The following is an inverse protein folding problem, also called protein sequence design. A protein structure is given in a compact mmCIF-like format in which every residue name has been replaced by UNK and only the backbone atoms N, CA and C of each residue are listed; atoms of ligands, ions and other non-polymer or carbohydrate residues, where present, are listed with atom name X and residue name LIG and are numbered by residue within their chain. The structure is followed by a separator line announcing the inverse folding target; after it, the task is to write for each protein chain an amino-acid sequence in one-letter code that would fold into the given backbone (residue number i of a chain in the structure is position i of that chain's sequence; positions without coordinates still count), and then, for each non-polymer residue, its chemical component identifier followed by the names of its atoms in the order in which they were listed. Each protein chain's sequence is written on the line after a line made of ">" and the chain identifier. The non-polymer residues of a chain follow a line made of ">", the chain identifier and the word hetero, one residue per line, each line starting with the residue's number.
data_IF_565262862251
#
_entry.id   IF_565262862251
#
_cell.length_a   1.000
_cell.length_b   1.000
_cell.length_c   1.000
_cell.angle_alpha   90.00
_cell.angle_beta   90.00
_cell.angle_gamma   90.00
#
_symmetry.space_group_name_H-M   'P 1'
#
loop_
_entity.id
_entity.type
_entity.pdbx_description
1 polymer ?
#
# COMPACT_ATOMS: atom_id res chain seq x y z
N UNK A 1 -38.03 41.28 -7.85
CA UNK A 1 -36.60 40.13 -7.43
C UNK A 1 -35.86 40.53 -6.55
N UNK A 2 -36.32 40.38 -5.20
CA UNK A 2 -35.73 40.96 -3.88
C UNK A 2 -34.20 40.35 -3.96
N UNK A 3 -33.21 41.07 -3.58
CA UNK A 3 -31.91 40.09 -3.51
C UNK A 3 -31.66 39.55 -2.39
N UNK A 4 -31.50 38.44 -2.15
CA UNK A 4 -31.04 38.21 -1.04
C UNK A 4 -29.50 38.60 -0.22
N UNK A 5 -29.77 39.88 0.22
CA UNK A 5 -28.33 40.64 1.13
C UNK A 5 -28.79 40.82 2.13
N UNK A 6 -27.98 39.95 2.67
CA UNK A 6 -27.53 39.81 4.52
C UNK A 6 -27.16 40.97 4.81
N UNK A 7 -28.49 42.11 5.67
CA UNK A 7 -28.20 43.43 6.38
C UNK A 7 -27.49 43.50 8.15
N UNK A 8 -26.78 43.80 8.15
CA UNK A 8 -25.73 43.57 9.72
C UNK A 8 -26.23 45.32 9.97
N UNK A 9 -27.19 45.06 11.23
CA UNK A 9 -27.32 46.27 11.85
C UNK A 9 -26.72 45.89 13.46
N UNK A 10 -26.94 47.50 14.26
CA UNK A 10 -26.41 47.43 15.48
C UNK A 10 -27.44 47.87 16.49
N UNK A 11 -28.21 47.09 17.46
CA UNK A 11 -29.28 47.24 18.26
C UNK A 11 -29.01 47.96 19.18
N UNK A 12 -29.86 48.79 19.69
CA UNK A 12 -29.50 49.84 21.23
C UNK A 12 -28.76 49.01 22.27
N UNK A 13 -28.85 48.05 22.34
CA UNK A 13 -27.86 47.45 23.55
C UNK A 13 -26.76 47.19 23.37
N UNK A 14 -26.11 47.50 22.08
CA UNK A 14 -24.55 47.36 21.21
C UNK A 14 -24.65 46.27 20.33
N UNK A 15 -25.52 45.09 20.77
CA UNK A 15 -25.83 43.60 20.10
C UNK A 15 -25.91 43.68 18.57
N UNK A 16 -25.56 42.85 17.54
CA UNK A 16 -25.50 42.72 16.13
C UNK A 16 -26.30 41.57 15.78
N UNK A 17 -27.35 42.58 14.59
CA UNK A 17 -28.38 41.24 14.02
C UNK A 17 -28.36 41.26 12.60
N UNK A 18 -28.70 40.28 12.37
CA UNK A 18 -28.68 39.76 11.19
C UNK A 18 -30.12 38.97 10.69
N UNK A 19 -30.39 39.90 9.20
CA UNK A 19 -31.77 39.00 8.75
C UNK A 19 -31.56 37.77 7.95
N UNK A 20 -32.09 36.60 8.23
CA UNK A 20 -32.34 35.49 7.26
C UNK A 20 -33.61 34.95 6.92
N UNK A 21 -33.74 34.98 5.95
CA UNK A 21 -35.13 34.64 5.31
C UNK A 21 -36.26 35.54 6.29
N UNK A 22 -36.12 37.40 6.42
CA UNK A 22 -36.61 38.04 6.88
C UNK A 22 -36.90 37.52 8.24
N UNK A 23 -36.43 36.68 9.14
CA UNK A 23 -36.22 36.45 10.60
C UNK A 23 -34.92 37.47 11.29
N UNK A 24 -34.95 38.27 11.82
CA UNK A 24 -34.28 38.95 12.81
C UNK A 24 -34.07 38.44 13.62
N UNK A 25 -32.34 37.63 13.61
CA UNK A 25 -31.57 37.25 14.32
C UNK A 25 -30.67 37.90 15.13
N UNK A 26 -31.18 38.17 16.78
CA UNK A 26 -29.86 38.84 17.43
C UNK A 26 -28.83 37.74 17.70
N UNK A 27 -27.45 38.91 17.72
CA UNK A 27 -26.28 38.07 18.06
C UNK A 27 -25.62 38.05 19.30
N UNK A 28 -25.42 37.39 20.19
CA UNK A 28 -25.06 37.93 21.70
C UNK A 28 -23.62 37.54 21.86
N UNK A 29 -22.78 37.40 20.40
CA UNK A 29 -21.86 37.21 20.16
C UNK A 29 -21.55 38.26 18.56
N UNK A 30 -20.08 38.78 19.04
CA UNK A 30 -19.65 39.69 17.84
C UNK A 30 -19.75 38.68 16.43
N UNK A 31 -20.10 39.17 14.99
CA UNK A 31 -19.90 38.43 14.10
C UNK A 31 -18.38 37.54 13.83
N UNK A 32 -17.64 38.04 13.61
CA UNK A 32 -16.13 37.69 14.12
C UNK A 32 -15.78 36.65 14.94
N UNK A 33 -16.42 36.42 16.39
CA UNK A 33 -16.45 35.07 17.23
C UNK A 33 -17.78 33.98 16.57
N UNK A 34 -18.54 34.34 16.74
CA UNK A 34 -19.30 33.53 15.60
C UNK A 34 -18.50 33.06 14.30
N UNK A 35 -18.11 33.71 13.62
CA UNK A 35 -17.36 32.66 11.96
C UNK A 35 -16.64 31.91 12.68
N UNK A 36 -15.40 32.32 13.65
CA UNK A 36 -13.84 32.11 13.95
C UNK A 36 -14.37 30.63 15.27
N UNK A 37 -15.66 30.69 15.78
CA UNK A 37 -16.31 29.36 16.68
C UNK A 37 -16.72 28.58 15.47
N UNK A 38 -17.28 28.85 14.43
CA UNK A 38 -17.94 28.03 13.09
C UNK A 38 -17.02 27.73 12.81
N UNK A 39 -15.88 27.83 12.46
CA UNK A 39 -14.55 27.44 11.87
C UNK A 39 -13.80 26.48 12.72
N UNK A 40 -13.65 26.62 13.92
CA UNK A 40 -13.08 25.95 14.97
C UNK A 40 -13.67 25.00 15.12
N UNK A 41 -15.13 24.87 15.39
CA UNK A 41 -16.06 23.59 15.46
C UNK A 41 -16.38 22.80 14.15
N UNK A 42 -16.08 22.87 13.10
CA UNK A 42 -15.72 22.42 11.49
C UNK A 42 -14.85 21.63 11.30
N UNK A 43 -13.22 22.59 11.99
CA UNK A 43 -11.88 22.19 12.28
C UNK A 43 -12.23 20.76 13.23
N UNK A 44 -12.65 20.65 14.21
CA UNK A 44 -12.22 20.02 15.49
C UNK A 44 -13.82 18.44 15.07
N UNK A 45 -14.57 19.43 14.46
CA UNK A 45 -15.62 17.76 13.79
C UNK A 45 -14.78 17.08 12.61
N UNK A 46 -14.03 17.64 11.56
CA UNK A 46 -13.79 16.97 10.72
C UNK A 46 -12.41 16.04 11.37
N UNK A 47 -11.65 16.51 12.75
CA UNK A 47 -10.96 15.43 13.06
C UNK A 47 -11.67 14.06 14.01
N UNK A 48 -12.62 14.88 14.94
CA UNK A 48 -13.57 13.60 15.46
C UNK A 48 -14.29 12.80 14.53
N UNK A 49 -14.74 13.00 13.45
CA UNK A 49 -15.58 12.40 12.33
C UNK A 49 -14.05 11.30 11.25
N UNK A 50 -12.51 12.24 11.33
CA UNK A 50 -11.56 11.16 10.83
C UNK A 50 -11.27 10.10 11.95
N UNK A 51 -11.12 10.21 12.82
CA UNK A 51 -10.93 9.30 14.05
C UNK A 51 -12.17 8.14 14.46
N UNK A 52 -13.48 8.53 14.13
CA UNK A 52 -14.63 7.83 14.12
C UNK A 52 -14.88 6.84 12.73
N UNK A 53 -14.33 7.19 12.06
CA UNK A 53 -14.10 6.51 10.85
C UNK A 53 -13.32 5.91 10.69
N UNK A 54 -12.12 5.95 11.23
CA UNK A 54 -10.90 4.92 11.64
C UNK A 54 -11.37 3.48 11.98
N UNK A 55 -11.72 3.79 13.32
CA UNK A 55 -12.55 2.95 13.93
C UNK A 55 -13.38 2.06 12.99
N UNK A 56 -14.54 2.81 12.61
CA UNK A 56 -15.62 1.79 11.68
C UNK A 56 -14.70 1.39 10.71
N UNK A 57 -13.58 2.17 9.62
CA UNK A 57 -12.86 1.10 8.75
C UNK A 57 -12.06 0.27 9.37
N UNK A 58 -11.49 0.10 10.39
CA UNK A 58 -11.10 -1.08 11.34
C UNK A 58 -11.30 -1.91 11.62
N UNK A 59 -12.81 -1.97 12.29
CA UNK A 59 -13.73 -2.70 13.65
C UNK A 59 -15.15 -3.40 12.50
N UNK A 60 -15.09 -2.77 11.87
CA UNK A 60 -17.06 -2.94 11.52
C UNK A 60 -17.53 -2.69 10.11
N UNK A 61 -16.60 -1.76 9.27
CA UNK A 61 -17.24 -1.78 7.51
C UNK A 61 -16.53 -2.85 7.14
N UNK A 62 -17.28 -3.42 6.26
CA UNK A 62 -16.37 -4.34 5.58
C UNK A 62 -15.55 -3.69 4.56
N UNK A 63 -14.40 -4.60 3.62
CA UNK A 63 -14.18 -4.05 2.92
C UNK A 63 -14.33 -5.13 1.47
N UNK A 64 -13.80 -4.60 0.18
CA UNK A 64 -14.49 -5.67 -1.30
C UNK A 64 -13.09 -7.26 -0.70
N UNK A 65 -13.94 -8.25 -0.24
CA UNK A 65 -13.62 -9.21 -0.81
C UNK A 65 -12.23 -10.05 -1.89
N UNK A 66 -11.27 -10.33 -1.67
CA UNK A 66 -10.62 -10.71 -2.63
C UNK A 66 -11.11 -11.93 -4.01
N UNK A 67 -12.25 -12.19 -3.43
CA UNK A 67 -13.54 -13.44 -4.25
C UNK A 67 -13.96 -12.56 -4.96
N UNK A 68 -14.40 -11.44 -4.76
CA UNK A 68 -15.08 -10.23 -5.80
C UNK A 68 -14.89 -10.30 -7.44
N UNK A 69 -13.44 -10.35 -7.63
CA UNK A 69 -12.46 -9.95 -8.49
C UNK A 69 -12.09 -11.56 -9.47
N UNK A 70 -12.58 -12.91 -8.70
CA UNK A 70 -12.79 -14.39 -9.44
C UNK A 70 -13.88 -14.43 -10.40
N UNK A 71 -13.33 -15.09 -11.53
CA UNK A 71 -14.80 -15.47 -12.24
C UNK A 71 -15.31 -16.69 -12.05
N UNK A 72 -16.91 -16.47 -12.15
CA UNK A 72 -17.78 -17.93 -11.97
C UNK A 72 -17.55 -19.18 -12.07
N UNK A 73 -16.83 -19.11 -13.27
CA UNK A 73 -16.42 -20.15 -13.73
C UNK A 73 -15.04 -21.05 -13.02
N UNK A 74 -14.71 -20.26 -12.21
CA UNK A 74 -13.54 -20.97 -12.01
C UNK A 74 -11.86 -20.80 -12.02
N UNK A 75 -11.73 -20.26 -13.12
CA UNK A 75 -10.31 -20.26 -14.22
C UNK A 75 -9.65 -19.42 -13.79
N UNK A 76 -9.86 -18.10 -13.21
CA UNK A 76 -8.97 -16.50 -12.42
C UNK A 76 -7.76 -16.58 -12.24
N UNK A 77 -6.66 -17.07 -12.94
CA UNK A 77 -5.52 -16.55 -12.38
C UNK A 77 -4.90 -15.56 -11.74
N UNK A 78 -3.88 -15.60 -10.96
CA UNK A 78 -3.39 -14.66 -10.01
C UNK A 78 -1.88 -14.90 -10.19
N UNK A 79 -1.01 -13.33 -10.63
CA UNK A 79 0.15 -13.15 -10.67
C UNK A 79 1.07 -12.83 -9.37
N UNK A 80 2.19 -13.62 -8.86
CA UNK A 80 2.69 -13.35 -7.71
C UNK A 80 4.03 -13.52 -7.77
N UNK A 81 4.54 -11.80 -7.81
CA UNK A 81 5.91 -11.55 -7.38
C UNK A 81 6.74 -11.68 -6.26
N UNK A 82 7.45 -12.99 -6.23
CA UNK A 82 8.61 -12.58 -4.64
C UNK A 82 7.75 -13.95 -3.89
N UNK A 83 7.25 -14.61 -4.23
CA UNK A 83 6.21 -15.13 -3.78
C UNK A 83 7.00 -16.79 -2.78
N UNK A 84 8.26 -16.14 -2.83
CA UNK A 84 8.95 -17.66 -2.09
C UNK A 84 9.17 -17.42 -0.58
N UNK A 85 8.52 -16.38 -0.47
CA UNK A 85 8.61 -16.32 1.29
C UNK A 85 8.25 -14.64 1.88
N UNK A 86 7.71 -15.13 3.21
CA UNK A 86 7.37 -13.66 3.98
C UNK A 86 5.93 -13.36 3.49
N UNK A 87 5.41 -12.07 2.99
CA UNK A 87 4.71 -11.74 2.44
C UNK A 87 4.05 -12.14 0.62
N UNK A 88 4.60 -12.50 0.24
CA UNK A 88 4.64 -12.91 -1.14
C UNK A 88 4.12 -14.70 -1.21
N UNK A 89 4.63 -14.88 -0.10
CA UNK A 89 3.97 -16.84 -0.09
C UNK A 89 2.92 -16.23 0.38
N UNK A 90 2.36 -16.36 1.93
CA UNK A 90 1.14 -15.69 2.32
C UNK A 90 0.04 -15.15 0.97
N UNK A 91 0.66 -14.30 0.11
CA UNK A 91 -0.61 -13.85 -0.75
C UNK A 91 -0.84 -15.32 -1.84
N UNK A 92 0.66 -16.11 -2.09
CA UNK A 92 0.38 -17.07 -3.06
C UNK A 92 -0.25 -18.04 -2.13
N UNK A 93 -0.81 -18.42 -0.97
CA UNK A 93 -1.08 -19.45 -0.19
C UNK A 93 -2.14 -19.32 -0.23
N UNK A 94 -3.46 -17.68 0.14
CA UNK A 94 -4.43 -17.66 0.74
C UNK A 94 -5.08 -17.23 -0.54
N UNK A 95 -4.40 -16.39 -1.95
CA UNK A 95 -5.09 -16.75 -3.01
C UNK A 95 -5.21 -18.39 -3.73
N UNK A 96 -4.40 -19.10 -3.42
CA UNK A 96 -4.67 -20.45 -3.45
C UNK A 96 -5.99 -21.12 -2.90
N UNK A 97 -6.10 -20.83 -1.57
CA UNK A 97 -7.28 -21.08 -0.78
C UNK A 97 -8.56 -19.94 -0.95
N UNK A 98 -8.52 -19.31 -1.96
CA UNK A 98 -9.50 -18.79 -2.84
C UNK A 98 -9.95 -19.39 -3.75
N UNK A 99 -9.18 -20.29 -4.56
CA UNK A 99 -9.38 -21.06 -5.68
C UNK A 99 -8.81 -20.29 -6.91
N UNK A 100 -7.98 -19.49 -6.20
CA UNK A 100 -6.93 -18.99 -7.85
C UNK A 100 -5.90 -19.52 -8.34
N UNK A 101 -5.72 -19.81 -9.33
CA UNK A 101 -4.55 -20.51 -10.28
C UNK A 101 -3.29 -19.28 -10.35
N UNK A 102 -2.14 -20.05 -9.58
CA UNK A 102 -1.07 -18.83 -9.83
C UNK A 102 0.05 -18.73 -10.38
N UNK A 103 0.58 -17.43 -11.25
CA UNK A 103 1.53 -17.68 -11.66
C UNK A 103 2.42 -17.21 -10.81
N UNK A 104 3.50 -17.80 -10.23
CA UNK A 104 4.81 -17.61 -9.49
C UNK A 104 5.80 -17.15 -10.11
N UNK A 105 5.93 -16.12 -9.84
CA UNK A 105 7.13 -14.99 -10.23
C UNK A 105 8.21 -15.03 -9.08
N UNK A 106 9.73 -15.33 -9.17
CA UNK A 106 10.40 -15.34 -8.84
C UNK A 106 12.06 -16.10 -9.05
N UNK A 107 13.10 -15.92 -8.49
CA UNK A 107 14.42 -16.08 -9.07
C UNK A 107 14.97 -17.11 -8.97
N UNK A 108 14.50 -18.71 -7.82
CA UNK A 108 14.84 -19.40 -7.75
C UNK A 108 13.71 -20.75 -8.10
N UNK A 109 14.29 -21.20 -8.91
CA UNK A 109 13.08 -22.43 -10.12
C UNK A 109 12.72 -23.72 -8.84
N UNK A 110 13.65 -24.02 -8.40
CA UNK A 110 13.62 -25.02 -6.74
C UNK A 110 12.64 -24.82 -6.32
N UNK A 111 12.58 -23.79 -5.55
CA UNK A 111 11.64 -23.43 -4.74
C UNK A 111 10.51 -22.66 -5.37
N UNK A 112 10.31 -22.30 -6.59
CA UNK A 112 8.88 -22.15 -7.12
C UNK A 112 8.13 -23.39 -7.65
N UNK A 113 8.97 -24.52 -7.93
CA UNK A 113 8.85 -25.79 -8.06
C UNK A 113 7.83 -26.66 -7.41
N UNK A 114 8.51 -26.47 -5.80
CA UNK A 114 8.26 -26.90 -4.19
C UNK A 114 6.85 -26.05 -3.92
N UNK A 115 6.76 -25.14 -4.03
CA UNK A 115 5.52 -24.25 -3.08
C UNK A 115 4.73 -24.58 -4.72
N UNK A 116 4.90 -24.59 -6.14
CA UNK A 116 3.56 -25.03 -6.63
C UNK A 116 3.08 -26.36 -6.54
N UNK A 117 3.84 -27.24 -6.23
CA UNK A 117 3.50 -28.63 -5.78
C UNK A 117 2.57 -28.90 -4.46
N UNK A 118 3.00 -27.66 -3.52
CA UNK A 118 2.41 -27.74 -2.45
C UNK A 118 1.12 -27.05 -2.61
N UNK A 119 1.11 -26.21 -3.22
CA UNK A 119 -0.06 -25.25 -3.39
C UNK A 119 -1.25 -25.92 -4.26
N UNK A 120 -0.98 -27.12 -5.51
CA UNK A 120 -1.45 -27.81 -6.19
C UNK A 120 -2.29 -29.17 -5.37
N UNK A 121 -1.15 -29.51 -4.87
CA UNK A 121 -1.89 -30.62 -4.08
C UNK A 121 -2.64 -30.38 -2.82
N UNK A 122 -2.45 -29.05 -2.12
CA UNK A 122 -3.42 -28.30 -0.85
C UNK A 122 -4.31 -27.68 -1.21
N UNK A 123 -4.83 -27.22 -2.40
CA UNK A 123 -5.61 -26.19 -2.88
C UNK A 123 -6.63 -26.59 -4.01
N UNK A 124 -6.12 -27.37 -4.56
CA UNK A 124 -6.09 -28.01 -6.10
C UNK A 124 -6.69 -26.91 -7.01
N UNK A 125 -5.65 -25.78 -7.07
CA UNK A 125 -5.52 -25.20 -8.15
C UNK A 125 -4.38 -25.55 -8.82
N UNK A 126 -4.28 -24.65 -10.11
CA UNK A 126 -2.97 -24.97 -11.02
C UNK A 126 -2.06 -23.83 -10.79
N UNK A 127 -0.77 -24.08 -11.14
CA UNK A 127 0.02 -23.65 -11.38
C UNK A 127 1.01 -23.50 -12.21
N UNK A 128 1.64 -22.17 -12.79
CA UNK A 128 2.71 -22.19 -14.14
C UNK A 128 3.81 -21.02 -12.88
N UNK A 129 4.87 -21.05 -13.61
CA UNK A 129 6.02 -20.85 -12.56
C UNK A 129 6.87 -19.83 -13.90
N UNK A 130 7.34 -18.69 -13.33
CA UNK A 130 8.61 -17.90 -14.28
C UNK A 130 9.55 -17.45 -13.27
N UNK A 131 10.91 -17.77 -14.18
CA UNK A 131 11.89 -17.42 -13.02
C UNK A 131 12.90 -16.74 -13.72
N UNK A 132 13.15 -15.49 -13.18
CA UNK A 132 13.61 -14.16 -13.14
C UNK A 132 14.48 -13.36 -11.71
N UNK A 133 15.22 -13.11 -12.01
CA UNK A 133 16.51 -12.31 -11.22
C UNK A 133 16.01 -10.63 -11.72
N UNK A 134 14.54 -10.40 -10.98
CA UNK A 134 14.08 -8.91 -11.42
C UNK A 134 14.96 -7.83 -11.43
N UNK A 135 16.18 -7.99 -10.19
CA UNK A 135 17.34 -6.82 -10.09
C UNK A 135 18.12 -6.64 -11.07
N UNK A 136 18.27 -7.74 -12.39
CA UNK A 136 19.52 -7.89 -13.36
C UNK A 136 19.05 -7.88 -14.42
N UNK A 137 19.06 -6.14 -15.16
CA UNK A 137 18.52 -5.89 -16.34
C UNK A 137 18.65 -6.70 -17.69
N UNK A 138 18.49 -6.93 -18.70
CA UNK A 138 18.82 -7.58 -20.13
C UNK A 138 17.61 -8.78 -20.51
N UNK A 139 18.43 -9.58 -21.17
CA UNK A 139 17.87 -10.68 -22.06
C UNK A 139 16.86 -11.22 -21.36
N UNK A 140 17.29 -12.27 -20.01
CA UNK A 140 16.35 -12.56 -18.94
C UNK A 140 15.28 -12.62 -18.32
N UNK A 141 15.35 -11.03 -18.33
CA UNK A 141 14.24 -10.37 -17.88
C UNK A 141 13.44 -9.82 -18.60
N UNK A 142 13.82 -9.86 -20.17
CA UNK A 142 12.71 -9.36 -21.17
C UNK A 142 11.90 -10.71 -21.75
N UNK A 143 12.99 -12.05 -21.80
CA UNK A 143 11.85 -13.04 -21.97
C UNK A 143 11.54 -13.60 -20.78
N UNK A 144 11.23 -13.35 -19.54
CA UNK A 144 10.12 -13.31 -18.77
C UNK A 144 9.30 -12.58 -18.50
N UNK A 145 9.62 -11.10 -19.46
CA UNK A 145 8.48 -10.40 -19.53
C UNK A 145 7.55 -11.24 -20.82
N UNK A 146 8.17 -12.00 -21.72
CA UNK A 146 7.89 -12.31 -23.17
C UNK A 146 6.86 -13.58 -22.79
N UNK A 147 7.43 -14.28 -21.61
CA UNK A 147 6.51 -14.96 -21.18
C UNK A 147 5.17 -15.33 -20.79
N UNK A 148 5.37 -14.23 -19.50
CA UNK A 148 4.67 -13.44 -19.20
C UNK A 148 3.29 -12.74 -19.67
N UNK A 149 3.63 -11.88 -20.96
CA UNK A 149 2.78 -11.80 -22.13
C UNK A 149 1.48 -12.68 -22.57
N UNK A 150 2.75 -13.38 -22.99
CA UNK A 150 2.03 -15.19 -24.08
C UNK A 150 0.80 -15.80 -22.72
N UNK A 151 1.93 -16.17 -20.84
CA UNK A 151 0.73 -15.94 -20.31
C UNK A 151 -1.35 -15.40 -20.68
N UNK A 152 -0.07 -14.00 -20.03
CA UNK A 152 -1.88 -13.28 -20.35
C UNK A 152 -2.76 -13.10 -21.53
N UNK A 153 -2.00 -13.76 -23.04
CA UNK A 153 -2.98 -13.58 -23.56
C UNK A 153 -3.75 -15.28 -23.74
N UNK A 154 -3.39 -15.95 -23.06
CA UNK A 154 -3.98 -17.65 -22.98
C UNK A 154 -4.84 -17.66 -21.96
N UNK A 155 -4.47 -17.08 -20.59
CA UNK A 155 -5.45 -17.29 -19.37
C UNK A 155 -5.74 -15.82 -18.84
N UNK A 156 -7.24 -16.18 -17.99
CA UNK A 156 -8.20 -15.36 -17.26
C UNK A 156 -7.17 -14.90 -16.21
N UNK A 157 -6.27 -13.88 -16.24
CA UNK A 157 -5.52 -13.25 -15.73
C UNK A 157 -6.28 -11.97 -15.12
N UNK A 158 -6.99 -12.39 -13.57
CA UNK A 158 -7.73 -11.02 -12.82
C UNK A 158 -6.82 -10.28 -11.55
N UNK A 159 -5.47 -11.07 -11.25
CA UNK A 159 -5.12 -10.36 -10.09
C UNK A 159 -3.55 -10.16 -10.48
N UNK A 160 -2.72 -9.09 -10.10
CA UNK A 160 -1.74 -8.83 -10.06
C UNK A 160 -1.39 -8.81 -8.38
N UNK A 161 -0.57 -9.20 -8.11
CA UNK A 161 0.55 -8.70 -6.77
C UNK A 161 1.89 -8.78 -7.34
N UNK A 162 2.17 -7.53 -7.38
CA UNK A 162 3.11 -6.73 -7.31
C UNK A 162 3.96 -6.56 -5.99
N UNK A 163 5.13 -8.03 -5.17
CA UNK A 163 5.07 -7.81 -3.93
C UNK A 163 6.82 -7.82 -4.17
N UNK A 164 7.24 -8.69 -4.85
CA UNK A 164 8.68 -8.87 -5.09
C UNK A 164 9.48 -7.00 -4.32
N UNK A 165 10.77 -7.41 -3.98
CA UNK A 165 10.73 -5.86 -3.34
C UNK A 165 12.26 -6.30 -2.70
N UNK A 166 13.34 -5.08 -2.69
CA UNK A 166 14.74 -4.96 -2.24
C UNK A 166 14.37 -3.89 -1.05
N UNK A 167 15.13 -4.08 0.09
CA UNK A 167 16.21 -2.87 0.81
C UNK A 167 17.37 -3.06 1.04
N UNK A 168 17.88 -2.49 1.85
CA UNK A 168 19.21 -2.31 2.67
C UNK A 168 19.49 -3.42 3.06
N UNK A 169 20.41 -3.86 2.74
CA UNK A 169 20.98 -5.19 3.95
C UNK A 169 21.27 -4.49 5.68
N UNK A 170 21.35 -3.34 5.82
CA UNK A 170 21.34 -2.46 7.06
C UNK A 170 21.31 -1.36 6.77
N UNK A 171 20.61 -0.19 7.59
CA UNK A 171 20.39 1.45 7.38
C UNK A 171 21.81 1.74 7.42
N UNK A 172 22.15 2.62 6.31
CA UNK A 172 23.39 3.37 5.90
C UNK A 172 23.05 4.77 5.26
N UNK A 173 24.22 5.76 5.61
CA UNK A 173 24.28 6.66 4.97
C UNK A 173 24.37 6.50 3.20
N UNK A 174 23.17 7.61 2.72
CA UNK A 174 23.04 7.64 1.14
C UNK A 174 24.40 7.84 0.52
N UNK A 175 25.63 8.89 1.41
CA UNK A 175 26.99 9.16 0.65
C UNK A 175 28.08 7.41 0.83
N UNK A 176 27.38 7.08 1.74
CA UNK A 176 28.09 5.48 1.85
C UNK A 176 27.29 4.24 1.26
N UNK A 177 26.71 4.47 0.56
CA UNK A 177 25.46 3.40 0.17
C UNK A 177 26.19 3.33 -1.65
N UNK A 178 26.57 2.19 -1.71
CA UNK A 178 27.64 1.56 -3.07
C UNK A 178 26.60 1.79 -4.03
N UNK A 179 26.83 1.96 -5.04
CA UNK A 179 25.95 2.32 -6.26
C UNK A 179 25.28 0.85 -6.62
N UNK A 180 26.14 -0.05 -6.73
CA UNK A 180 25.59 -1.69 -7.19
C UNK A 180 24.06 -1.82 -6.00
N UNK A 181 23.92 -1.09 -4.65
CA UNK A 181 23.21 -1.34 -3.98
C UNK A 181 21.78 -0.80 -4.08
N UNK A 182 22.35 0.69 -4.51
CA UNK A 182 21.33 1.58 -5.17
C UNK A 182 20.54 0.85 -6.67
N UNK A 183 21.28 0.31 -7.58
CA UNK A 183 20.27 0.01 -8.52
C UNK A 183 19.84 -1.01 -8.92
N UNK A 184 20.37 -2.10 -7.46
CA UNK A 184 19.70 -3.54 -6.93
C UNK A 184 18.38 -2.71 -6.53
N UNK A 185 18.27 -2.40 -5.81
CA UNK A 185 17.58 -1.72 -4.99
C UNK A 185 15.91 -1.22 -6.01
N UNK A 186 16.27 0.38 -6.91
CA UNK A 186 15.55 0.69 -7.68
C UNK A 186 15.13 -0.03 -9.18
N UNK A 187 15.84 -1.30 -9.64
CA UNK A 187 15.98 -2.17 -10.69
C UNK A 187 14.57 -3.23 -10.10
N UNK A 188 14.48 -3.86 -8.60
CA UNK A 188 13.88 -4.45 -8.22
C UNK A 188 12.62 -3.96 -8.25
N UNK A 189 12.75 -2.20 -7.36
CA UNK A 189 11.39 -2.07 -6.46
C UNK A 189 10.40 -1.32 -7.62
N UNK A 190 11.00 -0.19 -8.32
CA UNK A 190 10.04 0.10 -9.65
C UNK A 190 10.40 0.00 -11.02
N UNK A 191 11.50 -0.70 -11.61
CA UNK A 191 11.68 -1.00 -12.35
C UNK A 191 10.92 -2.08 -13.16
N UNK A 192 10.99 -3.18 -12.36
CA UNK A 192 10.08 -4.13 -12.69
C UNK A 192 8.93 -3.75 -12.22
N UNK A 193 8.58 -3.50 -11.52
CA UNK A 193 7.15 -2.91 -11.07
C UNK A 193 6.59 -2.58 -12.34
N UNK A 194 7.08 -1.52 -13.28
CA UNK A 194 6.41 -0.99 -13.92
C UNK A 194 6.56 -1.74 -15.08
N UNK A 195 7.49 -2.67 -15.26
CA UNK A 195 7.62 -3.51 -16.59
C UNK A 195 6.36 -4.59 -16.72
N UNK A 196 6.21 -5.41 -15.73
CA UNK A 196 5.68 -6.35 -15.37
C UNK A 196 3.94 -6.11 -15.59
N UNK A 197 3.84 -4.89 -15.02
CA UNK A 197 2.50 -4.28 -14.36
C UNK A 197 2.37 -3.72 -16.03
N UNK A 198 3.40 -2.71 -16.93
CA UNK A 198 2.73 -2.79 -18.52
C UNK A 198 2.55 -3.89 -19.14
N UNK A 199 3.33 -4.66 -19.15
CA UNK A 199 2.85 -6.47 -19.72
C UNK A 199 1.84 -6.78 -19.46
N UNK A 200 1.31 -6.91 -17.98
CA UNK A 200 0.02 -7.79 -17.77
C UNK A 200 -1.31 -6.71 -18.10
N UNK A 201 -1.11 -5.59 -18.19
CA UNK A 201 -2.42 -4.57 -17.80
C UNK A 201 -3.06 -4.60 -19.10
N UNK A 202 -2.59 -4.71 -21.09
CA UNK A 202 -3.87 -4.51 -21.63
C UNK A 202 -4.74 -5.87 -21.42
N UNK A 203 -3.97 -7.21 -21.13
CA UNK A 203 -4.79 -8.40 -20.89
C UNK A 203 -6.27 -8.09 -19.70
N UNK A 204 -5.59 -7.18 -18.74
CA UNK A 204 -6.35 -7.29 -17.70
C UNK A 204 -7.87 -6.10 -17.54
N UNK A 205 -7.57 -5.35 -18.47
CA UNK A 205 -8.53 -4.40 -19.54
C UNK A 205 -9.68 -4.97 -20.11
N UNK A 206 -8.75 -5.88 -20.95
CA UNK A 206 -9.57 -6.70 -21.65
C UNK A 206 -10.36 -7.56 -21.49
N UNK A 207 -9.97 -8.75 -19.71
CA UNK A 207 -11.10 -8.78 -19.24
C UNK A 207 -12.13 -8.24 -18.47
N UNK A 208 -11.54 -6.74 -17.88
CA UNK A 208 -12.75 -6.18 -17.36
C UNK A 208 -13.61 -5.32 -17.79
N UNK A 209 -12.96 -5.86 -19.73
CA UNK A 209 -14.61 -4.58 -20.79
C UNK A 209 -15.67 -6.26 -20.71
N UNK A 210 -15.23 -7.12 -20.51
CA UNK A 210 -16.19 -8.49 -21.38
C UNK A 210 -17.17 -8.41 -20.17
N UNK A 211 -18.51 -8.32 -20.60
CA UNK A 211 -20.03 -8.14 -20.01
C UNK A 211 -19.95 -9.54 -19.34
N UNK A 212 -20.30 -9.26 -17.99
CA UNK A 212 -20.66 -9.64 -16.63
C UNK A 212 -19.06 -10.50 -16.02
N UNK A 213 -18.20 -9.88 -16.73
CA UNK A 213 -17.11 -10.26 -16.16
C UNK A 213 -16.34 -9.36 -14.93
N UNK A 214 -15.68 -9.60 -14.00
CA UNK A 214 -15.52 -9.85 -12.75
C UNK A 214 -14.74 -8.37 -13.10
N UNK A 215 -14.27 -6.87 -12.35
CA UNK A 215 -13.14 -5.73 -12.45
C UNK A 215 -11.63 -7.57 -12.23
N UNK A 216 -10.59 -6.32 -12.59
CA UNK A 216 -9.43 -6.91 -12.43
C UNK A 216 -8.67 -6.16 -11.28
N UNK A 217 -7.44 -6.50 -10.70
CA UNK A 217 -6.92 -6.07 -9.45
C UNK A 217 -5.46 -5.98 -9.77
N UNK A 218 -4.67 -4.75 -9.55
CA UNK A 218 -3.66 -4.55 -8.89
C UNK A 218 -3.24 -4.47 -7.77
N UNK A 219 -2.51 -5.06 -6.84
CA UNK A 219 -2.02 -4.81 -5.87
C UNK A 219 -0.20 -4.86 -5.74
N UNK A 220 0.17 -3.58 -5.35
CA UNK A 220 1.19 -3.48 -4.95
C UNK A 220 1.69 -3.01 -4.08
N UNK A 221 3.28 -3.87 -3.72
CA UNK A 221 3.07 -3.28 -1.77
C UNK A 221 3.84 -2.34 -2.04
N UNK A 222 3.25 -1.37 -1.18
CA UNK A 222 4.38 -0.26 -0.31
C UNK A 222 5.27 -0.41 0.80
N UNK A 223 5.18 1.08 1.15
CA UNK A 223 6.33 0.56 2.83
C UNK A 223 5.37 1.55 3.94
N UNK A 224 5.41 2.19 4.87
CA UNK A 224 5.15 3.21 5.08
C UNK A 224 6.71 4.03 5.25
N UNK A 225 7.85 3.67 4.84
CA UNK A 225 8.80 4.11 4.44
C UNK A 225 8.79 5.28 3.55
N UNK A 226 7.51 4.38 2.68
CA UNK A 226 7.53 5.24 1.03
C UNK A 226 6.74 6.29 1.49
N UNK A 227 5.72 6.45 2.74
CA UNK A 227 4.92 7.58 2.99
C UNK A 227 5.27 8.54 4.36
N UNK A 228 6.25 8.00 4.88
CA UNK A 228 7.05 8.78 5.88
C UNK A 228 8.61 8.66 5.58
N UNK A 229 8.97 9.38 5.43
CA UNK A 229 10.40 9.35 4.81
C UNK A 229 11.58 8.79 5.90
N UNK A 230 12.53 7.64 5.39
CA UNK A 230 12.94 6.94 6.60
C UNK A 230 14.98 7.26 6.07
N UNK A 231 15.28 8.11 6.80
CA UNK A 231 16.82 8.27 7.14
C UNK A 231 17.63 7.05 7.37
N UNK A 232 19.14 6.85 6.31
CA UNK A 232 19.38 5.90 6.57
C UNK A 232 18.81 4.60 5.79
N UNK A 233 17.72 4.91 4.99
CA UNK A 233 17.54 4.02 4.07
C UNK A 233 16.82 4.68 2.69
N UNK A 234 17.84 5.88 2.21
CA UNK A 234 17.24 7.11 1.44
C UNK A 234 16.53 5.88 0.12
N UNK A 235 17.53 5.31 -0.30
CA UNK A 235 16.99 4.84 -2.09
C UNK A 235 15.66 4.43 -1.61
N UNK A 236 15.59 3.08 -1.00
CA UNK A 236 14.68 2.25 -0.56
C UNK A 236 13.16 3.13 -0.27
N UNK A 237 13.40 3.99 0.55
CA UNK A 237 12.78 4.99 0.43
C UNK A 237 11.62 5.92 -0.56
N UNK A 238 12.85 6.66 -0.91
CA UNK A 238 12.36 6.64 -2.44
C UNK A 238 11.83 6.09 -3.57
N UNK A 239 12.11 4.89 -3.25
CA UNK A 239 11.53 3.62 -4.54
C UNK A 239 10.09 3.49 -3.66
N UNK A 240 10.26 3.63 -2.76
CA UNK A 240 8.29 3.38 -1.99
C UNK A 240 7.57 4.23 -2.15
N UNK A 241 8.43 5.55 -2.06
CA UNK A 241 7.71 6.74 -2.46
C UNK A 241 6.83 6.89 -3.97
N UNK A 242 7.90 6.49 -4.60
CA UNK A 242 7.26 5.92 -6.40
C UNK A 242 6.57 5.65 -6.47
N UNK A 243 6.32 4.17 -6.07
CA UNK A 243 5.00 3.57 -6.16
C UNK A 243 4.00 3.65 -5.89
N UNK A 244 3.68 5.14 -4.66
CA UNK A 244 2.57 5.63 -3.99
C UNK A 244 1.89 6.41 -5.52
N UNK A 245 2.78 7.35 -6.03
CA UNK A 245 2.49 8.53 -6.75
C UNK A 245 2.12 7.53 -8.57
N UNK A 246 3.09 6.61 -8.57
CA UNK A 246 2.50 5.74 -10.02
C UNK A 246 1.54 4.69 -9.16
N UNK A 247 1.36 4.47 -8.26
CA UNK A 247 -0.05 3.52 -8.31
C UNK A 247 -1.50 4.01 -8.12
N UNK A 248 -1.30 5.95 -7.78
CA UNK A 248 -2.16 6.84 -7.78
C UNK A 248 -2.50 7.34 -9.17
N UNK A 249 -1.75 7.57 -9.68
CA UNK A 249 -1.47 7.70 -11.74
C UNK A 249 -2.62 6.83 -12.12
N UNK A 250 -1.91 5.55 -12.20
CA UNK A 250 -2.47 4.36 -13.15
C UNK A 250 -3.85 3.93 -12.44
N UNK A 251 -4.00 4.10 -11.43
CA UNK A 251 -5.86 3.56 -10.62
C UNK A 251 -6.56 4.94 -11.39
N UNK A 252 -6.16 6.11 -11.49
CA UNK A 252 -7.31 6.51 -12.28
C UNK A 252 -7.06 7.05 -14.14
N UNK A 253 -6.25 6.55 -14.41
CA UNK A 253 -6.07 6.07 -16.22
C UNK A 253 -6.82 5.14 -16.29
N UNK A 254 -6.65 3.68 -15.52
CA UNK A 254 -7.64 2.42 -15.53
C UNK A 254 -8.80 2.06 -15.19
N UNK A 255 -9.19 3.27 -14.08
CA UNK A 255 -10.41 3.08 -13.23
C UNK A 255 -11.74 3.03 -14.58
N UNK A 256 -11.99 3.64 -15.09
CA UNK A 256 -13.18 3.48 -16.08
C UNK A 256 -13.22 2.79 -17.26
N UNK A 257 -11.90 1.37 -17.41
CA UNK A 257 -11.22 0.26 -17.75
C UNK A 257 -12.04 -0.85 -16.87
N UNK A 258 -12.41 -0.48 -16.11
CA UNK A 258 -12.50 -1.37 -14.80
C UNK A 258 -11.58 -2.11 -13.94
N UNK A 259 -10.10 -1.88 -13.87
CA UNK A 259 -9.09 -2.29 -13.78
C UNK A 259 -9.03 -1.93 -11.98
N UNK A 260 -9.03 -2.18 -10.63
CA UNK A 260 -8.59 -1.63 -9.89
C UNK A 260 -7.41 -1.35 -9.38
N UNK A 261 -6.59 -0.40 -8.81
CA UNK A 261 -5.18 -0.44 -8.66
C UNK A 261 -4.92 -0.02 -6.89
N UNK A 262 -4.23 -0.24 -6.44
CA UNK A 262 -4.17 -0.03 -5.11
C UNK A 262 -2.76 -0.65 -4.68
N UNK A 263 -2.14 0.76 -3.93
CA UNK A 263 -1.06 0.57 -2.98
C UNK A 263 -1.51 -0.07 -1.51
N UNK A 264 -0.96 -1.00 -1.22
CA UNK A 264 -1.01 -1.65 0.07
C UNK A 264 0.16 -1.68 0.92
N UNK A 265 0.45 -0.64 1.77
CA UNK A 265 1.24 0.04 2.63
C UNK A 265 1.75 -0.92 4.16
N UNK A 266 2.71 -1.40 3.93
CA UNK A 266 3.13 -2.30 4.99
C UNK A 266 4.03 -1.68 6.33
N UNK A 267 3.99 -1.78 7.44
CA UNK A 267 5.33 -1.41 8.64
C UNK A 267 6.26 -2.80 8.73
N UNK A 268 7.06 -3.58 9.49
CA UNK A 268 7.57 -4.22 9.99
C UNK A 268 5.90 -5.77 9.86
N UNK A 269 6.89 -6.66 9.23
CA UNK A 269 6.03 -7.53 9.19
C UNK A 269 7.33 -8.77 9.48
N UNK A 270 6.94 -10.18 9.97
CA UNK A 270 8.01 -11.11 10.17
C UNK A 270 8.19 -11.82 9.29
N UNK A 271 9.45 -11.45 8.78
CA UNK A 271 10.02 -12.18 7.31
C UNK A 271 11.42 -11.93 7.24
N UNK A 272 12.26 -12.99 5.93
CA UNK A 272 13.87 -12.20 6.00
C UNK A 272 14.23 -11.04 5.67
N UNK A 273 13.59 -10.31 5.16
CA UNK A 273 13.66 -8.60 4.38
C UNK A 273 13.57 -7.96 6.08
N UNK A 274 12.43 -7.98 7.02
CA UNK A 274 12.81 -7.51 8.63
C UNK A 274 13.70 -7.74 9.52
N UNK A 275 14.34 -9.04 8.95
CA UNK A 275 14.94 -9.77 9.87
C UNK A 275 14.47 -9.99 10.89
N UNK A 276 13.05 -9.58 11.43
CA UNK A 276 12.47 -9.91 12.46
C UNK A 276 11.71 -11.41 12.97
N UNK A 277 12.36 -12.15 13.49
CA UNK A 277 11.67 -13.40 13.69
C UNK A 277 10.49 -13.58 14.93
N UNK A 278 9.83 -12.93 15.90
CA UNK A 278 9.02 -12.82 16.55
C UNK A 278 7.72 -12.10 16.41
N UNK A 279 6.55 -12.61 16.08
CA UNK A 279 5.61 -11.51 15.96
C UNK A 279 5.10 -10.55 17.05
N UNK A 280 4.99 -9.67 17.09
CA UNK A 280 3.88 -8.40 18.36
C UNK A 280 2.84 -8.00 17.72
N UNK A 281 2.42 -7.10 17.79
CA UNK A 281 0.91 -6.26 17.98
C UNK A 281 1.63 -5.46 16.70
N UNK A 282 2.43 -4.74 16.58
CA UNK A 282 3.25 -3.83 15.68
C UNK A 282 4.07 -4.28 14.65
N UNK A 283 4.23 -5.84 14.40
CA UNK A 283 5.24 -6.70 13.67
C UNK A 283 4.10 -8.19 13.26
N UNK A 284 3.02 -7.86 12.51
CA UNK A 284 1.96 -9.42 12.51
C UNK A 284 3.10 -10.31 12.06
N UNK A 285 2.97 -11.04 11.94
CA UNK A 285 3.15 -12.07 10.56
C UNK A 285 2.76 -12.30 9.79
N UNK A 286 3.35 -12.47 8.52
CA UNK A 286 2.85 -12.13 7.03
C UNK A 286 1.11 -13.04 6.85
N UNK A 287 1.12 -13.80 7.60
CA UNK A 287 -0.41 -14.57 7.57
C UNK A 287 -1.71 -13.41 7.99
N UNK A 288 -1.19 -13.25 8.91
CA UNK A 288 -2.02 -12.02 9.39
C UNK A 288 -2.17 -11.21 8.35
N UNK A 289 -1.44 -10.14 8.24
CA UNK A 289 -1.38 -9.26 7.45
C UNK A 289 -1.78 -9.22 6.25
N UNK A 290 -1.52 -10.55 5.58
CA UNK A 290 -2.07 -11.05 4.32
C UNK A 290 -3.73 -10.69 4.00
N UNK A 291 -4.09 -11.41 5.26
CA UNK A 291 -5.40 -11.56 5.29
C UNK A 291 -6.22 -10.58 5.46
N UNK A 292 -5.47 -9.35 6.18
CA UNK A 292 -6.29 -8.34 6.14
C UNK A 292 -6.24 -7.56 4.86
N UNK A 293 -5.23 -7.22 4.38
CA UNK A 293 -4.90 -6.69 3.31
C UNK A 293 -6.10 -7.62 1.88
N UNK A 294 -6.04 -8.37 1.53
CA UNK A 294 -7.02 -9.56 0.69
C UNK A 294 -8.84 -9.32 0.96
N UNK A 295 -8.73 -8.18 3.00
CA UNK A 295 -10.03 -8.84 3.09
C UNK A 295 -10.98 -7.46 3.17
N UNK A 296 -9.74 -6.47 2.83
CA UNK A 296 -10.08 -4.95 3.09
C UNK A 296 -10.18 -4.08 1.89
N UNK A 297 -10.01 -4.70 0.40
CA UNK A 297 -9.50 -4.09 -0.80
C UNK A 297 -10.87 -2.98 -0.89
N UNK A 298 -10.46 -1.34 -1.23
CA UNK A 298 -11.10 -0.39 -1.20
C UNK A 298 -11.11 0.34 -0.02
N UNK A 299 -10.57 -0.30 1.29
CA UNK A 299 -10.89 0.42 2.43
C UNK A 299 -9.36 1.03 2.83
N UNK A 300 -9.09 2.56 3.07
CA UNK A 300 -8.27 2.84 3.22
C UNK A 300 -7.13 2.77 4.74
N UNK A 301 -8.30 2.21 5.50
CA UNK A 301 -7.55 2.25 7.03
C UNK A 301 -6.68 3.42 7.45
N UNK A 302 -5.67 3.33 8.05
CA UNK A 302 -4.24 4.19 8.10
C UNK A 302 -4.42 5.41 6.81
N UNK A 303 -4.47 4.91 5.74
CA UNK A 303 -4.55 5.92 4.67
C UNK A 303 -5.45 6.76 4.25
N UNK A 304 -5.80 7.22 5.57
CA UNK A 304 -7.39 7.96 5.12
C UNK A 304 -6.90 9.36 4.39
N UNK A 305 -7.30 10.11 3.21
CA UNK A 305 -6.83 11.47 2.54
C UNK A 305 -6.12 10.42 1.30
N UNK A 306 -5.48 9.58 1.49
CA UNK A 306 -4.36 9.10 -0.04
C UNK A 306 -5.48 8.45 -0.67
N UNK A 307 -5.95 8.62 -1.49
CA UNK A 307 -6.30 7.85 -2.92
C UNK A 307 -6.04 6.70 -2.97
N UNK A 308 -6.46 5.57 -3.55
CA UNK A 308 -5.69 4.15 -4.08
C UNK A 308 -4.83 3.79 -2.57
N UNK A 309 -4.59 4.25 -1.76
CA UNK A 309 -3.50 3.01 -0.72
C UNK A 309 -4.49 3.21 0.42
N UNK A 310 -3.73 1.75 0.69
CA UNK A 310 -4.59 1.76 1.87
C UNK A 310 -3.48 0.76 2.87
N UNK A 311 -3.66 1.02 4.26
CA UNK A 311 -3.14 0.33 5.44
C UNK A 311 -3.92 -0.76 5.99
N UNK A 312 -3.84 -1.65 5.56
CA UNK A 312 -5.04 -2.66 5.82
C UNK A 312 -4.66 -3.38 7.68
N UNK A 313 -3.39 -3.30 8.10
CA UNK A 313 -3.32 -4.25 9.47
C UNK A 313 -3.15 -2.81 10.27
N UNK A 314 -4.24 -3.39 11.30
CA UNK A 314 -4.62 -2.13 12.53
C UNK A 314 -4.01 -1.73 12.88
N UNK A 315 -2.79 -2.20 13.24
CA UNK A 315 -1.69 -1.46 14.36
C UNK A 315 -0.71 -0.20 13.42
N UNK A 316 -0.57 -0.96 12.35
CA UNK A 316 -0.14 -0.11 11.07
C UNK A 316 -0.76 0.76 10.77
N UNK A 317 -2.19 0.93 10.16
CA UNK A 317 -3.05 1.42 10.38
C UNK A 317 -3.16 2.69 11.31
N UNK A 318 -3.27 2.50 12.72
CA UNK A 318 -3.02 3.45 13.92
C UNK A 318 -1.39 4.09 13.44
N UNK A 319 -0.32 3.45 13.23
CA UNK A 319 0.90 3.97 13.07
C UNK A 319 0.77 5.35 12.02
N UNK A 320 0.39 5.20 10.85
CA UNK A 320 0.49 5.71 9.84
C UNK A 320 -0.83 6.95 10.18
N UNK A 321 -2.10 6.63 10.47
CA UNK A 321 -3.15 7.34 11.25
C UNK A 321 -2.19 8.56 11.52
N UNK A 322 -1.59 8.21 12.57
CA UNK A 322 -1.24 8.72 14.00
C UNK A 322 0.54 10.04 13.37
N UNK A 323 1.16 9.36 12.61
CA UNK A 323 2.23 10.24 11.53
C UNK A 323 1.69 11.24 10.95
N UNK A 324 0.34 11.30 10.61
CA UNK A 324 0.09 11.79 9.59
C UNK A 324 -1.32 12.99 10.76
N UNK A 325 -1.14 12.89 11.98
CA UNK A 325 -2.38 13.69 12.56
C UNK A 325 -1.95 14.89 12.88
N UNK A 326 -1.21 15.61 13.00
CA UNK A 326 -0.55 17.09 13.21
C UNK A 326 -0.01 17.46 11.82
N UNK A 327 0.27 16.81 11.08
CA UNK A 327 1.13 17.36 9.97
C UNK A 327 2.16 17.60 9.85
N UNK A 328 3.45 18.29 9.80
CA UNK A 328 4.58 18.62 9.82
C UNK A 328 4.82 18.38 11.30
N UNK A 329 4.64 18.73 12.19
CA UNK A 329 5.01 18.75 13.76
C UNK A 329 5.13 16.74 14.06
N UNK A 330 3.81 15.82 13.59
CA UNK A 330 4.02 14.66 13.97
C UNK A 330 4.96 13.76 12.70
N UNK A 331 4.85 14.72 11.66
CA UNK A 331 5.87 14.37 10.42
C UNK A 331 7.37 13.96 10.98
N UNK A 332 7.77 15.05 11.25
CA UNK A 332 8.81 15.37 11.98
C UNK A 332 9.11 14.63 13.34
N UNK A 333 8.55 14.29 13.96
CA UNK A 333 8.76 13.34 15.18
C UNK A 333 8.71 11.85 14.81
N UNK A 334 7.87 11.52 13.80
CA UNK A 334 8.30 10.18 13.16
C UNK A 334 8.98 9.73 12.68
N UNK A 335 10.03 10.96 11.81
CA UNK A 335 11.32 10.87 11.07
C UNK A 335 12.53 10.77 12.51
N UNK A 336 11.99 11.18 13.38
CA UNK A 336 13.62 11.30 14.25
C UNK A 336 13.10 10.29 15.03
N UNK A 337 12.06 9.32 15.30
CA UNK A 337 12.03 8.08 15.71
C UNK A 337 12.70 6.81 15.11
N UNK A 338 12.50 7.19 13.83
CA UNK A 338 13.31 6.43 12.56
C UNK A 338 14.51 6.56 12.41
N UNK A 339 14.97 7.84 12.78
CA UNK A 339 16.44 7.65 12.45
C UNK A 339 17.23 7.42 13.75
N UNK A 340 16.67 7.43 14.87
CA UNK A 340 17.13 6.69 15.99
C UNK A 340 16.99 5.51 16.10
N UNK A 341 15.90 4.88 15.78
CA UNK A 341 16.20 3.03 15.59
C UNK A 341 16.87 2.86 14.65
N UNK A 342 16.93 3.49 13.68
CA UNK A 342 18.06 3.02 12.41
C UNK A 342 19.29 2.81 12.70
N UNK A 343 19.69 4.39 13.72
CA UNK A 343 21.32 4.41 14.04
C UNK A 343 21.30 3.38 14.75
N UNK A 344 20.57 2.66 15.74
CA UNK A 344 20.85 1.25 17.00
C UNK A 344 20.81 0.28 16.05
N UNK A 345 19.79 0.00 14.80
CA UNK A 345 19.74 -1.40 13.90
C UNK A 345 21.39 -1.24 13.41
N UNK A 346 21.73 -0.26 12.68
CA UNK A 346 23.39 0.23 12.21
C UNK A 346 24.68 -0.42 12.93
N UNK A 347 24.14 -0.06 14.62
CA UNK A 347 25.22 0.00 15.86
C UNK A 347 25.42 -0.98 15.53
N UNK A 348 24.29 -2.13 15.71
CA UNK A 348 24.11 -3.32 15.88
C UNK A 348 24.63 -4.08 14.65
N UNK A 349 24.56 -3.64 13.44
CA UNK A 349 25.01 -4.71 12.58
C UNK A 349 26.10 -4.89 12.26
N UNK A 350 26.87 -3.45 12.64
CA UNK A 350 28.66 -3.37 12.30
C UNK A 350 28.84 -3.98 13.73
N UNK A 351 28.48 -3.94 14.51
CA UNK A 351 28.92 -4.67 15.85
C UNK A 351 29.24 -6.19 15.68
N UNK A 352 28.21 -6.39 14.76
CA UNK A 352 28.00 -8.04 14.56
C UNK A 352 28.85 -8.63 13.50
N UNK A 353 28.80 -7.74 12.43
CA UNK A 353 29.81 -7.82 11.01
C UNK A 353 31.59 -7.87 11.64
N UNK A 354 32.07 -6.67 13.01
CA UNK A 354 33.03 -6.27 13.28
C UNK A 354 33.85 -7.83 14.28
N UNK A 355 32.62 -8.55 14.51
CA UNK A 355 33.18 -9.70 15.43
C UNK A 355 32.73 -11.35 14.67
N UNK A 356 31.90 -11.30 13.25
CA UNK A 356 32.44 -12.19 12.20
C UNK A 356 33.89 -11.74 12.01
N UNK A 357 34.40 -11.03 11.51
CA UNK A 357 35.38 -10.16 10.78
C UNK A 357 36.83 -10.77 11.65
N UNK A 358 36.62 -11.14 12.92
CA UNK A 358 37.84 -11.33 13.98
C UNK A 358 37.65 -12.55 14.25
N UNK A 359 36.70 -13.63 13.97
CA UNK A 359 37.26 -15.14 14.07
C UNK A 359 37.58 -15.83 12.51
N UNK A 360 37.25 -14.88 11.69
CA UNK A 360 38.25 -15.44 9.94
C UNK A 360 39.13 -14.83 10.31
#
# INVERSE_FOLDING_TARGET
>A
MVADTIHVGTHAAGNQSVYIFGQEIILDISIPALILSTVGAAFLFRYAFSIFRLFLELAILPGKSISSFRSRSGETWAVVTGCTSGIGLEFAKQLAGKKYNLILVGRRQSALTELGKEIETKYSVLTKSVVVDVSTPGAARDGALDQLELLAKNLDIGVLINNVGASHTMPVSFAETERAEIDRIIETNVTWTYLITRTLLPSMITRSSRPAAPKSLILTLGSLSGRIPSPLLASYSGTKAALSTWTKALAEEVRPQGVVVELVQAAFVVSNMSKIRRASALVPTARDFVKSALGSIGRPGGAQGRPHERTPYWTHALLDYAAGFAGYVSEMAAIKVILSMHKDIRKRALRKAAKESKKE
#
